data_IF_892060370550
#
_entry.id   IF_892060370550
#
_cell.length_a   1.000
_cell.length_b   1.000
_cell.length_c   1.000
_cell.angle_alpha   90.00
_cell.angle_beta   90.00
_cell.angle_gamma   90.00
#
_symmetry.space_group_name_H-M   'P 1'
#
loop_
_entity.id
_entity.type
_entity.pdbx_description
1 polymer ?
#
# COMPACT_ATOMS: atom_id res chain seq x y z
N UNK A 1 26.10 -6.07 -4.29
CA UNK A 1 26.48 -5.90 -3.09
C UNK A 1 25.03 -5.96 -2.70
N UNK A 2 24.40 -6.61 -1.11
CA UNK A 2 23.36 -6.42 -0.80
C UNK A 2 23.37 -4.91 0.30
N UNK A 3 22.80 -3.99 -0.04
CA UNK A 3 22.90 -2.51 0.80
C UNK A 3 21.92 -3.14 1.29
N UNK A 4 22.86 -2.82 2.80
CA UNK A 4 22.25 -3.30 4.08
C UNK A 4 21.52 -1.67 4.75
N UNK A 5 20.21 -1.26 4.76
CA UNK A 5 19.80 -0.20 5.61
C UNK A 5 20.68 0.13 6.85
N UNK A 6 21.01 1.14 7.01
CA UNK A 6 21.29 1.60 8.41
C UNK A 6 19.91 1.24 9.45
N UNK A 7 20.09 0.98 10.48
CA UNK A 7 19.33 1.12 11.52
C UNK A 7 18.38 2.06 11.49
N UNK A 8 18.88 3.17 11.52
CA UNK A 8 17.78 4.62 12.00
C UNK A 8 16.77 4.65 10.87
N UNK A 9 17.37 4.16 9.75
CA UNK A 9 16.36 4.37 8.53
C UNK A 9 15.57 3.21 8.80
N UNK A 10 15.25 2.10 9.04
CA UNK A 10 14.65 0.80 9.29
C UNK A 10 13.75 1.48 10.02
N UNK A 11 14.28 1.87 11.43
CA UNK A 11 13.32 2.31 12.23
C UNK A 11 12.63 3.30 12.22
N UNK A 12 12.91 4.44 11.04
CA UNK A 12 12.16 5.56 10.42
C UNK A 12 11.24 4.97 10.06
N UNK A 13 11.32 4.50 8.66
CA UNK A 13 10.57 3.61 8.10
C UNK A 13 9.66 2.86 8.64
N UNK A 14 9.87 1.83 9.85
CA UNK A 14 8.76 0.82 10.41
C UNK A 14 8.07 1.60 11.08
N UNK A 15 8.04 3.36 11.50
CA UNK A 15 7.14 4.09 12.46
C UNK A 15 6.32 4.83 11.36
N UNK A 16 6.91 4.95 9.94
CA UNK A 16 6.20 5.59 9.06
C UNK A 16 5.21 4.05 8.26
N UNK A 17 5.16 3.34 8.38
CA UNK A 17 4.43 2.05 8.22
C UNK A 17 3.38 1.98 8.49
N UNK A 18 3.64 1.92 10.58
CA UNK A 18 2.53 1.99 11.17
C UNK A 18 1.63 3.11 11.22
N UNK A 19 2.30 4.83 11.21
CA UNK A 19 1.56 5.83 10.47
C UNK A 19 0.88 5.45 9.44
N UNK A 20 1.33 5.04 8.28
CA UNK A 20 0.42 4.95 6.89
C UNK A 20 -0.96 3.77 7.06
N UNK A 21 -0.21 2.72 8.23
CA UNK A 21 -1.62 1.99 8.55
C UNK A 21 -2.76 2.29 9.01
N UNK A 22 -2.56 3.18 9.79
CA UNK A 22 -3.73 3.32 11.20
C UNK A 22 -4.36 4.70 10.41
N UNK A 23 -3.19 5.66 9.88
CA UNK A 23 -3.95 6.68 9.29
C UNK A 23 -4.36 7.09 7.86
N UNK A 24 -4.17 5.61 7.39
CA UNK A 24 -4.37 5.79 5.41
C UNK A 24 -3.53 6.41 4.49
N UNK A 25 -3.58 6.31 3.54
CA UNK A 25 -2.84 6.87 2.40
C UNK A 25 -3.06 8.35 2.37
N UNK A 26 -3.85 9.01 2.68
CA UNK A 26 -4.04 10.77 2.31
C UNK A 26 -3.67 11.44 3.74
N UNK A 27 -3.42 10.77 4.59
CA UNK A 27 -2.45 11.06 5.50
C UNK A 27 -0.81 11.68 5.34
N UNK A 28 -0.76 10.52 4.63
CA UNK A 28 1.07 11.05 4.13
C UNK A 28 1.29 12.01 3.30
N UNK A 29 2.34 12.82 3.69
CA UNK A 29 3.16 13.77 2.61
C UNK A 29 3.66 13.33 1.42
N UNK A 30 3.73 14.15 0.62
CA UNK A 30 4.28 13.49 -0.96
C UNK A 30 5.62 13.53 -0.67
N UNK A 31 6.63 13.51 0.27
CA UNK A 31 7.79 13.09 0.68
C UNK A 31 7.79 11.86 1.56
N UNK A 32 6.62 11.54 2.26
CA UNK A 32 6.54 10.27 3.08
C UNK A 32 6.03 9.08 2.06
N UNK A 33 5.64 9.80 1.26
CA UNK A 33 5.22 8.61 0.24
C UNK A 33 6.22 8.36 -0.45
N UNK A 34 7.07 8.90 -1.06
CA UNK A 34 8.04 8.86 -1.98
C UNK A 34 9.39 7.90 -1.22
N UNK A 35 9.37 8.30 0.14
CA UNK A 35 10.06 7.23 0.97
C UNK A 35 9.63 5.55 1.00
N UNK A 36 8.08 5.80 1.23
CA UNK A 36 7.74 4.35 1.42
C UNK A 36 7.67 3.89 -0.33
N UNK A 37 7.76 4.51 -0.88
CA UNK A 37 7.83 3.96 -2.86
C UNK A 37 9.54 3.72 -3.11
N UNK A 38 9.77 4.43 -2.75
CA UNK A 38 12.11 4.09 -2.63
C UNK A 38 12.20 2.98 -2.22
N UNK A 39 11.48 2.61 -0.62
CA UNK A 39 11.75 1.58 0.29
C UNK A 39 10.97 0.51 -0.47
N UNK A 40 11.86 -0.57 -1.09
CA UNK A 40 10.65 -1.94 -1.54
C UNK A 40 10.33 -2.93 -0.12
N UNK A 41 11.35 -2.67 0.94
CA UNK A 41 11.15 -3.83 2.34
C UNK A 41 9.88 -3.05 3.04
N UNK A 42 9.86 -1.86 3.36
CA UNK A 42 8.88 -1.14 4.24
C UNK A 42 7.70 -0.79 3.21
N UNK A 43 7.61 -0.69 1.97
CA UNK A 43 6.27 -1.06 0.87
C UNK A 43 5.60 -2.31 1.07
N UNK A 44 6.80 -3.49 0.94
CA UNK A 44 6.15 -5.11 1.07
C UNK A 44 5.65 -4.99 2.40
N UNK A 45 6.50 -4.89 3.50
CA UNK A 45 5.72 -4.56 4.95
C UNK A 45 4.16 -4.06 4.71
N UNK A 46 4.11 -2.89 4.62
CA UNK A 46 2.52 -1.95 4.32
C UNK A 46 1.68 -2.86 3.91
N UNK A 47 1.84 -3.35 2.53
CA UNK A 47 0.91 -4.18 1.88
C UNK A 47 0.44 -5.50 2.77
N UNK A 48 1.37 -6.22 3.35
CA UNK A 48 0.84 -6.96 4.01
C UNK A 48 0.21 -6.78 5.65
N UNK A 49 0.58 -5.91 5.92
CA UNK A 49 -0.39 -5.13 7.34
C UNK A 49 -1.60 -4.25 6.36
N UNK A 50 -1.97 -3.70 5.75
CA UNK A 50 -2.76 -3.04 5.29
C UNK A 50 -4.00 -4.90 4.53
N UNK A 51 -3.52 -5.74 3.81
CA UNK A 51 -4.46 -6.96 3.68
C UNK A 51 -4.83 -7.89 4.78
N UNK A 52 -3.65 -8.26 5.57
CA UNK A 52 -3.62 -9.12 6.95
C UNK A 52 -4.03 -8.93 7.96
N UNK A 53 -4.20 -7.07 8.15
CA UNK A 53 -4.49 -6.80 9.59
C UNK A 53 -5.68 -6.04 9.37
N UNK A 54 -6.70 -5.92 10.42
CA UNK A 54 -7.75 -5.42 10.24
C UNK A 54 -7.64 -3.88 11.17
N UNK A 55 -6.49 -3.22 11.62
CA UNK A 55 -6.22 -2.27 11.52
C UNK A 55 -5.87 -0.87 10.65
N UNK A 56 -6.08 -1.36 9.55
CA UNK A 56 -5.77 -1.38 8.41
C UNK A 56 -6.88 0.14 7.94
N UNK A 57 -6.49 1.15 7.62
CA UNK A 57 -7.32 2.35 7.77
C UNK A 57 -8.20 2.08 6.31
N UNK A 58 -9.39 2.21 6.18
CA UNK A 58 -10.50 1.71 5.07
C UNK A 58 -10.03 2.20 3.97
N UNK A 59 -9.59 3.62 3.94
CA UNK A 59 -9.32 4.16 2.18
C UNK A 59 -8.01 3.07 2.22
N UNK A 60 -7.61 2.71 2.18
CA UNK A 60 -6.90 1.72 1.50
C UNK A 60 -7.38 0.39 0.62
N UNK A 61 -8.42 0.10 1.25
CA UNK A 61 -9.39 -0.50 0.40
C UNK A 61 -10.60 -0.23 -0.56
N UNK A 62 -10.46 1.44 -0.34
CA UNK A 62 -11.13 2.08 -1.24
C UNK A 62 -10.92 1.99 -2.78
N UNK A 63 -10.90 0.93 -3.45
CA UNK A 63 -10.89 1.19 -4.99
C UNK A 63 -12.05 1.73 -5.55
N UNK A 64 -11.24 3.01 -6.36
CA UNK A 64 -12.22 3.64 -6.66
C UNK A 64 -12.71 2.90 -8.20
N UNK A 65 -13.87 2.53 -8.23
CA UNK A 65 -15.07 2.46 -9.53
C UNK A 65 -14.13 3.29 -10.68
N UNK A 66 -13.61 2.38 -11.32
CA UNK A 66 -12.78 2.97 -13.08
C UNK A 66 -14.89 2.83 -13.41
N UNK A 67 -15.03 4.31 -13.98
CA UNK A 67 -16.18 4.63 -14.32
C UNK A 67 -16.36 4.32 -15.43
N UNK A 68 -15.25 4.38 -16.50
CA UNK A 68 -14.43 3.94 -17.54
C UNK A 68 -14.28 2.69 -17.40
N UNK A 69 -14.66 1.12 -18.14
CA UNK A 69 -14.12 -0.07 -18.50
C UNK A 69 -13.24 0.57 -19.83
N UNK A 70 -12.15 0.15 -19.57
CA UNK A 70 -12.08 -0.04 -20.78
C UNK A 70 -12.44 -0.55 -22.05
N UNK A 71 -12.23 -0.04 -23.51
CA UNK A 71 -13.00 -0.79 -24.94
C UNK A 71 -12.83 -1.97 -25.03
N UNK A 72 -11.58 -2.58 -24.47
CA UNK A 72 -11.25 -4.27 -24.44
C UNK A 72 -11.18 -4.66 -23.19
N UNK A 73 -12.10 -4.60 -22.47
CA UNK A 73 -12.51 -5.20 -21.38
C UNK A 73 -13.83 -6.36 -20.89
N UNK A 74 -13.53 -7.40 -22.18
CA UNK A 74 -14.17 -8.23 -21.96
C UNK A 74 -14.83 -8.71 -20.49
N UNK A 75 -16.48 -8.56 -20.48
CA UNK A 75 -17.20 -9.49 -19.13
C UNK A 75 -16.96 -10.78 -18.23
N UNK A 76 -15.93 -11.23 -17.87
CA UNK A 76 -15.54 -12.59 -17.50
C UNK A 76 -17.17 -13.26 -17.19
N UNK A 77 -17.41 -14.36 -18.21
CA UNK A 77 -18.49 -15.19 -18.16
C UNK A 77 -18.82 -15.86 -16.43
N UNK A 78 -20.00 -15.44 -15.73
CA UNK A 78 -20.21 -16.36 -14.34
C UNK A 78 -20.42 -17.52 -14.93
N UNK A 79 -19.15 -17.74 -14.06
CA UNK A 79 -18.72 -19.73 -13.71
C UNK A 79 -20.34 -19.99 -13.55
N UNK A 80 -21.32 -21.07 -14.40
CA UNK A 80 -22.69 -21.83 -14.37
C UNK A 80 -22.06 -23.04 -12.92
N UNK A 81 -22.79 -23.02 -12.19
CA UNK A 81 -23.38 -23.53 -11.11
C UNK A 81 -23.53 -25.20 -11.22
#
# INVERSE_FOLDING_TARGET
ARKIQPEAARLQHAALVQHALTNGPKSLSAAQKHVLLGDPFALARLHELVWGSPLADSAWKETRVLMRRAPNVLPLRPRAA
#
